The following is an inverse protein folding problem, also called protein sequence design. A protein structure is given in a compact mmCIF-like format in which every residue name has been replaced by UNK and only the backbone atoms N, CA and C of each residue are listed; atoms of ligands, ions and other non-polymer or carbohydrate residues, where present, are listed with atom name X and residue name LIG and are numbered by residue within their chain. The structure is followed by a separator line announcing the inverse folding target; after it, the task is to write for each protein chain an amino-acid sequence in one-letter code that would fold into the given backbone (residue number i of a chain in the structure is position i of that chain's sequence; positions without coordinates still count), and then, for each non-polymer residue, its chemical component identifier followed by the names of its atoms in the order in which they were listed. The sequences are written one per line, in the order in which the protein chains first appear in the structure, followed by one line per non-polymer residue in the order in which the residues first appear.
data_IF_264387213604
#
_entry.id   IF_264387213604
#
_cell.length_a   1.000
_cell.length_b   1.000
_cell.length_c   1.000
_cell.angle_alpha   90.00
_cell.angle_beta   90.00
_cell.angle_gamma   90.00
#
_symmetry.space_group_name_H-M   'P 1'
#
loop_
_entity.id
_entity.type
_entity.pdbx_description
1 polymer ?
2 water ?
#
# COMPACT_ATOMS: atom_id res chain seq x y z
N UNK A 4 16.12 -11.27 17.21
CA UNK A 4 15.51 -9.95 17.14
C UNK A 4 14.41 -9.90 16.10
N UNK A 5 13.27 -9.34 16.54
CA UNK A 5 12.09 -9.23 15.70
C UNK A 5 12.34 -8.36 14.47
N UNK A 6 13.05 -7.24 14.64
CA UNK A 6 13.27 -6.36 13.51
C UNK A 6 14.14 -7.05 12.45
N UNK A 7 15.16 -7.77 12.91
CA UNK A 7 16.02 -8.52 12.01
C UNK A 7 15.22 -9.59 11.29
N UNK A 8 14.37 -10.32 12.02
CA UNK A 8 13.54 -11.35 11.41
C UNK A 8 12.62 -10.77 10.35
N UNK A 9 11.87 -9.72 10.72
CA UNK A 9 10.92 -9.12 9.79
C UNK A 9 11.63 -8.57 8.55
N UNK A 10 12.76 -7.90 8.75
CA UNK A 10 13.42 -7.26 7.62
C UNK A 10 14.05 -8.29 6.69
N UNK A 11 14.58 -9.38 7.25
CA UNK A 11 15.07 -10.48 6.41
C UNK A 11 13.94 -11.06 5.55
N UNK A 12 12.75 -11.24 6.12
CA UNK A 12 11.65 -11.79 5.33
C UNK A 12 11.30 -10.88 4.16
N UNK A 13 11.32 -9.57 4.40
CA UNK A 13 11.02 -8.60 3.33
C UNK A 13 12.09 -8.64 2.26
N UNK A 14 13.36 -8.60 2.66
CA UNK A 14 14.46 -8.75 1.71
C UNK A 14 14.24 -9.97 0.84
N UNK A 15 13.90 -11.10 1.45
CA UNK A 15 13.68 -12.34 0.70
C UNK A 15 12.54 -12.19 -0.32
N UNK A 16 11.45 -11.54 0.07
CA UNK A 16 10.34 -11.36 -0.86
C UNK A 16 10.71 -10.40 -1.99
N UNK A 17 11.51 -9.38 -1.72
CA UNK A 17 12.01 -8.52 -2.80
C UNK A 17 12.82 -9.35 -3.78
N UNK A 18 13.74 -10.15 -3.27
CA UNK A 18 14.56 -11.00 -4.13
C UNK A 18 13.71 -11.97 -4.94
N UNK A 19 12.72 -12.59 -4.29
CA UNK A 19 11.89 -13.55 -4.99
C UNK A 19 11.09 -12.87 -6.09
N UNK A 20 10.55 -11.69 -5.79
CA UNK A 20 9.63 -11.06 -6.72
C UNK A 20 10.37 -10.53 -7.93
N UNK A 21 11.50 -9.86 -7.69
CA UNK A 21 12.26 -9.26 -8.77
C UNK A 21 12.91 -10.30 -9.67
N UNK A 22 13.15 -11.51 -9.18
CA UNK A 22 13.79 -12.56 -9.96
C UNK A 22 12.83 -13.34 -10.86
N UNK A 23 11.54 -13.15 -10.70
CA UNK A 23 10.60 -13.93 -11.51
C UNK A 23 10.57 -13.44 -12.95
N UNK A 24 10.34 -14.37 -13.87
CA UNK A 24 10.21 -13.98 -15.26
C UNK A 24 8.80 -13.44 -15.51
N UNK A 25 8.66 -12.61 -16.54
CA UNK A 25 7.36 -12.01 -16.77
C UNK A 25 6.32 -13.03 -17.23
N UNK A 26 6.75 -14.22 -17.62
CA UNK A 26 5.82 -15.28 -17.99
C UNK A 26 5.32 -16.06 -16.77
N UNK A 27 5.87 -15.80 -15.60
CA UNK A 27 5.57 -16.57 -14.41
C UNK A 27 4.12 -16.31 -13.98
N UNK A 28 3.30 -17.34 -13.79
CA UNK A 28 1.92 -17.11 -13.36
C UNK A 28 1.80 -16.66 -11.92
N UNK A 29 2.88 -16.74 -11.14
CA UNK A 29 2.83 -16.29 -9.76
C UNK A 29 3.21 -14.82 -9.59
N UNK A 30 3.57 -14.12 -10.69
CA UNK A 30 4.05 -12.74 -10.53
C UNK A 30 3.01 -11.89 -9.84
N UNK A 31 1.74 -12.00 -10.23
CA UNK A 31 0.72 -11.14 -9.63
C UNK A 31 0.65 -11.36 -8.13
N UNK A 32 0.53 -12.63 -7.73
CA UNK A 32 0.57 -12.96 -6.31
C UNK A 32 1.85 -12.44 -5.65
N UNK A 33 2.99 -12.62 -6.31
CA UNK A 33 4.26 -12.25 -5.69
C UNK A 33 4.32 -10.75 -5.45
N UNK A 34 3.90 -9.96 -6.42
CA UNK A 34 3.88 -8.52 -6.23
C UNK A 34 2.90 -8.14 -5.13
N UNK A 35 1.75 -8.79 -5.10
CA UNK A 35 0.77 -8.51 -4.05
C UNK A 35 1.33 -8.83 -2.67
N UNK A 36 1.92 -10.02 -2.53
CA UNK A 36 2.51 -10.43 -1.25
C UNK A 36 3.61 -9.47 -0.84
N UNK A 37 4.43 -9.04 -1.80
CA UNK A 37 5.48 -8.07 -1.45
C UNK A 37 4.87 -6.74 -1.04
N UNK A 38 3.86 -6.26 -1.76
CA UNK A 38 3.20 -5.02 -1.37
C UNK A 38 2.70 -5.11 0.05
N UNK A 39 2.11 -6.25 0.42
CA UNK A 39 1.54 -6.42 1.75
C UNK A 39 2.63 -6.45 2.81
N UNK A 40 3.69 -7.23 2.57
CA UNK A 40 4.83 -7.26 3.51
C UNK A 40 5.47 -5.89 3.62
N UNK A 41 5.58 -5.18 2.51
CA UNK A 41 6.14 -3.84 2.52
C UNK A 41 5.29 -2.90 3.35
N UNK A 42 3.96 -2.92 3.15
CA UNK A 42 3.08 -2.09 3.98
C UNK A 42 3.21 -2.41 5.45
N UNK A 43 3.23 -3.70 5.80
CA UNK A 43 3.26 -4.07 7.21
C UNK A 43 4.58 -3.67 7.85
N UNK A 44 5.69 -3.83 7.10
CA UNK A 44 7.00 -3.45 7.63
C UNK A 44 7.07 -1.94 7.86
N UNK A 45 6.70 -1.14 6.86
CA UNK A 45 6.74 0.31 7.02
C UNK A 45 5.83 0.75 8.17
N UNK A 46 4.58 0.26 8.19
CA UNK A 46 3.67 0.64 9.27
C UNK A 46 4.25 0.25 10.64
N UNK A 47 4.93 -0.89 10.71
CA UNK A 47 5.46 -1.36 11.98
C UNK A 47 6.67 -0.58 12.45
N UNK A 48 7.53 -0.15 11.54
CA UNK A 48 8.83 0.38 11.94
C UNK A 48 9.05 1.85 11.63
N UNK A 49 8.31 2.43 10.69
CA UNK A 49 8.40 3.87 10.46
C UNK A 49 8.04 4.65 11.72
N UNK A 50 7.21 4.06 12.57
CA UNK A 50 6.89 4.72 13.84
C UNK A 50 8.04 4.65 14.83
N UNK A 51 8.93 3.67 14.69
CA UNK A 51 9.98 3.47 15.69
C UNK A 51 11.04 4.56 15.56
N UNK A 52 11.41 5.15 16.70
CA UNK A 52 12.26 6.34 16.69
C UNK A 52 13.69 5.99 16.29
N UNK A 53 14.30 5.03 17.00
CA UNK A 53 15.71 4.75 16.84
C UNK A 53 16.08 4.29 15.43
N UNK A 54 15.13 3.78 14.66
CA UNK A 54 15.50 3.00 13.48
C UNK A 54 15.99 3.87 12.33
N UNK A 55 15.54 5.12 12.24
CA UNK A 55 15.99 5.93 11.11
C UNK A 55 17.48 6.22 11.19
N UNK A 56 18.08 6.05 12.36
CA UNK A 56 19.53 6.08 12.49
C UNK A 56 20.22 4.80 12.06
N UNK A 57 19.48 3.74 11.74
CA UNK A 57 20.07 2.49 11.28
C UNK A 57 20.17 2.49 9.76
N UNK A 58 21.35 2.12 9.25
CA UNK A 58 21.53 2.03 7.81
C UNK A 58 20.58 1.01 7.20
N UNK A 59 20.33 -0.10 7.90
CA UNK A 59 19.48 -1.12 7.33
C UNK A 59 18.07 -0.58 7.08
N UNK A 60 17.57 0.22 8.01
CA UNK A 60 16.21 0.74 7.88
C UNK A 60 16.10 1.74 6.73
N UNK A 61 17.04 2.70 6.66
CA UNK A 61 17.00 3.68 5.59
C UNK A 61 17.09 3.03 4.23
N UNK A 62 18.00 2.05 4.08
CA UNK A 62 18.22 1.41 2.79
C UNK A 62 17.03 0.57 2.38
N UNK A 63 16.47 -0.19 3.31
CA UNK A 63 15.27 -0.97 3.03
C UNK A 63 14.11 -0.04 2.67
N UNK A 64 13.90 1.00 3.48
CA UNK A 64 12.82 1.94 3.21
C UNK A 64 12.96 2.49 1.80
N UNK A 65 14.17 2.92 1.45
CA UNK A 65 14.43 3.50 0.14
C UNK A 65 14.15 2.49 -0.96
N UNK A 66 14.61 1.26 -0.78
CA UNK A 66 14.43 0.28 -1.84
C UNK A 66 12.97 -0.14 -1.95
N UNK A 67 12.25 -0.26 -0.83
CA UNK A 67 10.83 -0.59 -0.91
C UNK A 67 10.08 0.51 -1.63
N UNK A 68 10.47 1.77 -1.39
CA UNK A 68 9.82 2.88 -2.08
C UNK A 68 10.08 2.85 -3.57
N UNK A 69 11.28 2.42 -3.99
CA UNK A 69 11.53 2.27 -5.42
C UNK A 69 10.68 1.15 -6.00
N UNK A 70 10.52 0.06 -5.26
CA UNK A 70 9.68 -1.05 -5.74
C UNK A 70 8.22 -0.59 -5.81
N UNK A 71 7.76 0.06 -4.74
CA UNK A 71 6.39 0.54 -4.63
C UNK A 71 6.06 1.52 -5.74
N UNK A 72 6.91 2.53 -5.95
CA UNK A 72 6.60 3.55 -6.94
C UNK A 72 6.50 2.98 -8.33
N UNK A 73 7.27 1.94 -8.62
CA UNK A 73 7.16 1.33 -9.93
C UNK A 73 5.81 0.61 -10.07
N UNK A 74 5.47 -0.22 -9.10
CA UNK A 74 4.26 -1.03 -9.25
C UNK A 74 2.98 -0.26 -9.03
N UNK A 75 3.03 0.90 -8.34
CA UNK A 75 1.82 1.72 -8.33
C UNK A 75 1.64 2.45 -9.66
N UNK A 76 2.70 2.58 -10.45
CA UNK A 76 2.60 3.26 -11.74
C UNK A 76 2.28 2.31 -12.87
N UNK A 77 2.60 1.03 -12.72
CA UNK A 77 2.39 0.03 -13.76
C UNK A 77 1.68 -1.17 -13.15
N UNK A 78 1.19 -2.06 -13.98
CA UNK A 78 0.62 -3.28 -13.46
C UNK A 78 1.69 -4.16 -12.84
N UNK A 79 1.27 -5.23 -12.17
CA UNK A 79 2.24 -6.15 -11.56
C UNK A 79 3.09 -6.91 -12.58
N UNK A 80 2.66 -6.99 -13.83
CA UNK A 80 3.42 -7.70 -14.86
C UNK A 80 4.49 -6.84 -15.52
N UNK A 81 4.50 -5.55 -15.25
CA UNK A 81 5.52 -4.69 -15.85
C UNK A 81 6.82 -4.83 -15.08
N UNK A 82 7.90 -5.30 -15.70
CA UNK A 82 9.15 -5.48 -14.95
C UNK A 82 9.76 -4.14 -14.55
N UNK A 83 10.42 -4.13 -13.40
CA UNK A 83 11.17 -2.93 -13.02
C UNK A 83 12.32 -2.72 -14.00
N UNK A 84 12.56 -1.50 -14.49
CA UNK A 84 13.65 -1.28 -15.45
C UNK A 84 14.96 -1.87 -14.96
N UNK A 85 15.73 -2.43 -15.89
CA UNK A 85 16.84 -3.30 -15.52
C UNK A 85 17.83 -2.59 -14.60
N UNK A 86 18.19 -1.35 -14.92
CA UNK A 86 19.21 -0.69 -14.11
C UNK A 86 18.70 -0.41 -12.70
N UNK A 87 17.43 -0.02 -12.55
CA UNK A 87 16.86 0.16 -11.23
C UNK A 87 16.75 -1.17 -10.50
N UNK A 88 16.32 -2.22 -11.21
CA UNK A 88 16.21 -3.52 -10.56
C UNK A 88 17.56 -3.97 -10.00
N UNK A 89 18.65 -3.75 -10.75
CA UNK A 89 19.97 -4.13 -10.26
C UNK A 89 20.38 -3.31 -9.04
N UNK A 90 20.11 -2.01 -9.07
CA UNK A 90 20.42 -1.15 -7.92
C UNK A 90 19.61 -1.56 -6.69
N UNK A 91 18.33 -1.86 -6.87
CA UNK A 91 17.51 -2.35 -5.75
C UNK A 91 18.11 -3.61 -5.16
N UNK A 92 18.48 -4.57 -6.03
CA UNK A 92 19.02 -5.82 -5.50
C UNK A 92 20.33 -5.58 -4.77
N UNK A 93 21.14 -4.63 -5.25
CA UNK A 93 22.41 -4.34 -4.58
C UNK A 93 22.18 -3.66 -3.25
N UNK A 94 21.19 -2.77 -3.17
CA UNK A 94 20.83 -2.19 -1.90
C UNK A 94 20.28 -3.22 -0.92
N UNK A 95 19.63 -4.28 -1.44
CA UNK A 95 19.23 -5.38 -0.56
C UNK A 95 20.43 -6.01 0.12
N UNK A 96 21.49 -6.26 -0.65
CA UNK A 96 22.70 -6.85 -0.09
C UNK A 96 23.37 -5.90 0.91
N UNK A 97 23.51 -4.64 0.54
CA UNK A 97 24.06 -3.66 1.48
C UNK A 97 23.22 -3.60 2.75
N UNK A 98 21.90 -3.54 2.62
CA UNK A 98 21.05 -3.41 3.81
C UNK A 98 21.13 -4.64 4.70
N UNK A 99 21.21 -5.82 4.09
CA UNK A 99 21.26 -7.06 4.87
C UNK A 99 22.59 -7.18 5.60
N UNK A 100 23.68 -6.71 4.98
CA UNK A 100 24.97 -6.75 5.64
C UNK A 100 24.99 -5.85 6.87
N UNK A 101 24.32 -4.71 6.81
CA UNK A 101 24.18 -3.89 8.00
C UNK A 101 23.19 -4.51 8.99
N UNK A 102 22.04 -4.98 8.50
CA UNK A 102 21.03 -5.58 9.35
C UNK A 102 21.61 -6.68 10.24
N UNK A 103 22.35 -7.61 9.63
CA UNK A 103 22.91 -8.77 10.33
C UNK A 103 23.92 -8.38 11.40
N UNK A 104 24.46 -7.16 11.31
CA UNK A 104 25.43 -6.67 12.27
C UNK A 104 24.80 -5.72 13.29
N UNK A 105 23.47 -5.65 13.35
CA UNK A 105 22.84 -4.74 14.28
C UNK A 105 22.81 -3.30 13.83
N UNK A 106 23.08 -3.03 12.55
CA UNK A 106 23.01 -1.66 12.04
C UNK A 106 21.88 -1.51 11.01
N UNK B 2 -8.97 10.06 19.58
CA UNK B 2 -9.89 11.17 19.36
C UNK B 2 -10.88 10.80 18.26
N UNK B 3 -12.17 10.92 18.59
CA UNK B 3 -13.23 10.57 17.65
C UNK B 3 -13.37 11.62 16.56
N UNK B 4 -13.24 12.89 16.93
CA UNK B 4 -13.26 13.96 15.93
C UNK B 4 -12.19 13.75 14.87
N UNK B 5 -11.01 13.30 15.29
CA UNK B 5 -9.91 13.06 14.37
C UNK B 5 -10.21 11.89 13.45
N UNK B 6 -10.84 10.85 13.99
CA UNK B 6 -11.26 9.74 13.15
C UNK B 6 -12.27 10.20 12.10
N UNK B 7 -13.18 11.09 12.48
CA UNK B 7 -14.16 11.57 11.52
C UNK B 7 -13.48 12.39 10.43
N UNK B 8 -12.58 13.29 10.81
CA UNK B 8 -11.85 14.08 9.82
C UNK B 8 -11.05 13.19 8.88
N UNK B 9 -10.26 12.25 9.44
CA UNK B 9 -9.42 11.40 8.60
C UNK B 9 -10.26 10.53 7.68
N UNK B 10 -11.37 9.98 8.18
CA UNK B 10 -12.17 9.09 7.35
C UNK B 10 -12.91 9.88 6.26
N UNK B 11 -13.38 11.08 6.58
CA UNK B 11 -13.99 11.94 5.57
C UNK B 11 -13.01 12.25 4.45
N UNK B 12 -11.76 12.59 4.80
CA UNK B 12 -10.75 12.87 3.78
C UNK B 12 -10.55 11.70 2.84
N UNK B 13 -10.49 10.48 3.40
CA UNK B 13 -10.27 9.29 2.58
C UNK B 13 -11.44 9.08 1.66
N UNK B 14 -12.65 9.26 2.19
CA UNK B 14 -13.85 9.11 1.38
C UNK B 14 -13.82 10.10 0.21
N UNK B 15 -13.43 11.35 0.47
CA UNK B 15 -13.34 12.33 -0.59
C UNK B 15 -12.32 11.90 -1.65
N UNK B 16 -11.20 11.33 -1.21
CA UNK B 16 -10.19 10.89 -2.17
C UNK B 16 -10.70 9.74 -3.01
N UNK B 17 -11.48 8.83 -2.42
CA UNK B 17 -12.05 7.74 -3.21
C UNK B 17 -12.98 8.30 -4.27
N UNK B 18 -13.87 9.22 -3.86
CA UNK B 18 -14.79 9.82 -4.83
C UNK B 18 -14.03 10.56 -5.91
N UNK B 19 -12.98 11.29 -5.54
CA UNK B 19 -12.23 12.07 -6.51
C UNK B 19 -11.59 11.15 -7.55
N UNK B 20 -10.94 10.09 -7.07
CA UNK B 20 -10.24 9.17 -7.94
C UNK B 20 -11.20 8.42 -8.85
N UNK B 21 -12.31 7.91 -8.29
CA UNK B 21 -13.24 7.08 -9.05
C UNK B 21 -14.03 7.88 -10.08
N UNK B 22 -14.19 9.18 -9.86
CA UNK B 22 -15.03 10.04 -10.69
C UNK B 22 -14.27 10.71 -11.82
N UNK B 23 -12.98 10.41 -11.99
CA UNK B 23 -12.27 10.98 -13.11
C UNK B 23 -12.60 10.25 -14.40
N UNK B 24 -12.41 10.95 -15.51
CA UNK B 24 -12.56 10.33 -16.82
C UNK B 24 -11.49 9.23 -16.96
N UNK B 25 -11.85 8.16 -17.66
CA UNK B 25 -10.97 7.00 -17.72
C UNK B 25 -9.66 7.30 -18.45
N UNK B 26 -9.67 8.28 -19.36
CA UNK B 26 -8.45 8.64 -20.10
C UNK B 26 -7.65 9.76 -19.45
N UNK B 27 -8.28 10.56 -18.56
CA UNK B 27 -7.74 11.64 -17.73
C UNK B 27 -6.26 11.43 -17.41
N UNK B 28 -5.41 12.44 -17.61
CA UNK B 28 -3.97 12.23 -17.34
C UNK B 28 -3.65 12.17 -15.87
N UNK B 29 -4.38 12.90 -15.03
CA UNK B 29 -4.14 12.89 -13.59
C UNK B 29 -4.50 11.56 -12.94
N UNK B 30 -4.95 10.55 -13.70
CA UNK B 30 -5.44 9.31 -13.07
C UNK B 30 -4.34 8.64 -12.27
N UNK B 31 -3.18 8.43 -12.88
CA UNK B 31 -2.10 7.77 -12.15
C UNK B 31 -1.76 8.52 -10.86
N UNK B 32 -1.73 9.85 -10.92
CA UNK B 32 -1.42 10.61 -9.70
C UNK B 32 -2.54 10.45 -8.67
N UNK B 33 -3.78 10.57 -9.11
CA UNK B 33 -4.92 10.36 -8.23
C UNK B 33 -4.86 9.00 -7.54
N UNK B 34 -4.59 7.95 -8.31
CA UNK B 34 -4.53 6.60 -7.73
C UNK B 34 -3.40 6.52 -6.71
N UNK B 35 -2.26 7.12 -7.02
CA UNK B 35 -1.14 7.10 -6.09
C UNK B 35 -1.48 7.81 -4.78
N UNK B 36 -2.08 9.00 -4.87
CA UNK B 36 -2.48 9.72 -3.66
C UNK B 36 -3.50 8.91 -2.86
N UNK B 37 -4.48 8.33 -3.55
CA UNK B 37 -5.44 7.49 -2.85
C UNK B 37 -4.75 6.35 -2.14
N UNK B 38 -3.80 5.68 -2.78
CA UNK B 38 -3.18 4.54 -2.12
C UNK B 38 -2.40 4.97 -0.91
N UNK B 39 -1.79 6.17 -0.97
CA UNK B 39 -1.08 6.70 0.19
C UNK B 39 -2.05 7.09 1.29
N UNK B 40 -3.17 7.70 0.93
CA UNK B 40 -4.19 8.01 1.93
C UNK B 40 -4.74 6.73 2.55
N UNK B 41 -4.97 5.70 1.73
CA UNK B 41 -5.54 4.45 2.24
C UNK B 41 -4.56 3.76 3.18
N UNK B 42 -3.27 3.72 2.81
CA UNK B 42 -2.26 3.08 3.64
C UNK B 42 -2.16 3.75 4.99
N UNK B 43 -2.11 5.10 5.00
CA UNK B 43 -2.03 5.86 6.25
C UNK B 43 -3.27 5.60 7.11
N UNK B 44 -4.45 5.68 6.51
CA UNK B 44 -5.68 5.45 7.28
C UNK B 44 -5.69 4.05 7.90
N UNK B 45 -5.42 3.02 7.10
CA UNK B 45 -5.40 1.65 7.62
C UNK B 45 -4.36 1.53 8.73
N UNK B 46 -3.13 2.00 8.47
CA UNK B 46 -2.06 1.87 9.45
C UNK B 46 -2.38 2.63 10.74
N UNK B 47 -3.13 3.73 10.64
CA UNK B 47 -3.48 4.47 11.84
C UNK B 47 -4.61 3.80 12.62
N UNK B 48 -5.58 3.20 11.92
CA UNK B 48 -6.80 2.76 12.59
C UNK B 48 -7.02 1.26 12.64
N UNK B 49 -6.28 0.46 11.87
CA UNK B 49 -6.60 -0.97 11.85
C UNK B 49 -6.22 -1.66 13.15
N UNK B 50 -5.22 -1.15 13.87
CA UNK B 50 -4.84 -1.77 15.13
C UNK B 50 -5.65 -1.25 16.30
N UNK B 51 -6.48 -0.24 16.08
CA UNK B 51 -7.44 0.19 17.09
C UNK B 51 -8.57 -0.83 17.10
N UNK B 52 -8.64 -1.63 18.16
CA UNK B 52 -9.44 -2.85 18.14
C UNK B 52 -10.94 -2.53 18.05
N UNK B 53 -11.40 -1.61 18.90
CA UNK B 53 -12.84 -1.38 19.01
C UNK B 53 -13.44 -0.83 17.72
N UNK B 54 -12.62 -0.31 16.80
CA UNK B 54 -13.15 0.28 15.57
C UNK B 54 -13.84 -0.76 14.72
N UNK B 55 -13.41 -2.03 14.81
CA UNK B 55 -14.10 -3.09 14.08
C UNK B 55 -15.58 -3.14 14.42
N UNK B 56 -15.98 -2.63 15.59
CA UNK B 56 -17.38 -2.52 15.93
C UNK B 56 -18.11 -1.36 15.28
N UNK B 57 -17.40 -0.46 14.60
CA UNK B 57 -18.04 0.67 13.94
C UNK B 57 -18.37 0.32 12.50
N UNK B 58 -19.63 0.55 12.10
CA UNK B 58 -19.99 0.32 10.71
C UNK B 58 -19.14 1.17 9.78
N UNK B 59 -18.89 2.41 10.16
CA UNK B 59 -18.08 3.28 9.32
C UNK B 59 -16.72 2.64 9.03
N UNK B 60 -16.08 2.09 10.06
CA UNK B 60 -14.76 1.51 9.86
C UNK B 60 -14.83 0.27 8.97
N UNK B 61 -15.70 -0.68 9.30
CA UNK B 61 -15.83 -1.90 8.49
C UNK B 61 -16.13 -1.59 7.03
N UNK B 62 -17.02 -0.62 6.79
CA UNK B 62 -17.41 -0.32 5.41
C UNK B 62 -16.30 0.38 4.66
N UNK B 63 -15.58 1.29 5.31
CA UNK B 63 -14.48 1.95 4.63
C UNK B 63 -13.35 0.98 4.37
N UNK B 64 -13.02 0.18 5.39
CA UNK B 64 -11.96 -0.82 5.25
C UNK B 64 -12.24 -1.74 4.08
N UNK B 65 -13.50 -2.21 3.96
CA UNK B 65 -13.89 -3.08 2.86
C UNK B 65 -13.79 -2.37 1.52
N UNK B 66 -14.30 -1.14 1.44
CA UNK B 66 -14.24 -0.41 0.19
C UNK B 66 -12.80 -0.14 -0.24
N UNK B 67 -11.93 0.23 0.71
CA UNK B 67 -10.53 0.50 0.35
C UNK B 67 -9.86 -0.76 -0.17
N UNK B 68 -10.18 -1.90 0.44
CA UNK B 68 -9.64 -3.16 -0.02
C UNK B 68 -10.14 -3.50 -1.41
N UNK B 69 -11.37 -3.13 -1.73
CA UNK B 69 -11.89 -3.38 -3.07
C UNK B 69 -11.16 -2.53 -4.10
N UNK B 70 -10.92 -1.27 -3.75
CA UNK B 70 -10.14 -0.38 -4.63
C UNK B 70 -8.70 -0.87 -4.76
N UNK B 71 -8.04 -1.11 -3.63
CA UNK B 71 -6.64 -1.55 -3.62
C UNK B 71 -6.46 -2.82 -4.42
N UNK B 72 -7.34 -3.81 -4.22
CA UNK B 72 -7.18 -5.08 -4.91
C UNK B 72 -7.24 -4.92 -6.42
N UNK B 73 -8.09 -4.01 -6.89
CA UNK B 73 -8.15 -3.77 -8.32
C UNK B 73 -6.86 -3.18 -8.85
N UNK B 74 -6.34 -2.14 -8.17
CA UNK B 74 -5.14 -1.46 -8.67
C UNK B 74 -3.90 -2.33 -8.53
N UNK B 75 -3.80 -3.11 -7.46
CA UNK B 75 -2.60 -3.93 -7.36
C UNK B 75 -2.64 -5.04 -8.41
N UNK B 76 -3.82 -5.38 -8.94
CA UNK B 76 -3.88 -6.40 -10.00
C UNK B 76 -3.63 -5.84 -11.40
N UNK B 77 -4.06 -4.61 -11.69
CA UNK B 77 -4.11 -4.19 -13.07
C UNK B 77 -3.42 -2.87 -13.35
N UNK B 78 -2.83 -2.20 -12.36
CA UNK B 78 -2.21 -0.93 -12.61
C UNK B 78 -3.21 0.21 -12.55
N UNK B 79 -2.73 1.45 -12.65
CA UNK B 79 -3.58 2.58 -12.24
C UNK B 79 -4.55 3.07 -13.29
N UNK B 80 -4.37 2.77 -14.57
CA UNK B 80 -5.27 3.29 -15.58
C UNK B 80 -6.32 2.27 -16.02
N UNK B 81 -6.35 1.11 -15.38
CA UNK B 81 -7.42 0.15 -15.63
C UNK B 81 -8.69 0.64 -14.94
N UNK B 82 -9.77 0.91 -15.67
CA UNK B 82 -11.02 1.29 -15.00
C UNK B 82 -11.50 0.18 -14.09
N UNK B 83 -11.94 0.56 -12.91
CA UNK B 83 -12.61 -0.39 -12.02
C UNK B 83 -13.88 -0.89 -12.69
N UNK B 84 -14.17 -2.20 -12.69
CA UNK B 84 -15.42 -2.69 -13.27
C UNK B 84 -16.62 -1.88 -12.77
N UNK B 85 -17.55 -1.57 -13.69
CA UNK B 85 -18.60 -0.61 -13.38
C UNK B 85 -19.44 -1.04 -12.17
N UNK B 86 -19.70 -2.33 -12.03
CA UNK B 86 -20.57 -2.78 -10.94
C UNK B 86 -19.85 -2.68 -9.60
N UNK B 87 -18.55 -2.96 -9.59
CA UNK B 87 -17.81 -2.73 -8.36
C UNK B 87 -17.71 -1.24 -8.05
N UNK B 88 -17.43 -0.40 -9.06
CA UNK B 88 -17.37 1.04 -8.81
C UNK B 88 -18.66 1.55 -8.17
N UNK B 89 -19.81 1.15 -8.74
CA UNK B 89 -21.09 1.50 -8.17
C UNK B 89 -21.20 1.03 -6.72
N UNK B 90 -20.77 -0.21 -6.45
CA UNK B 90 -20.88 -0.77 -5.11
C UNK B 90 -20.00 0.01 -4.13
N UNK B 91 -18.76 0.28 -4.53
CA UNK B 91 -17.82 1.04 -3.69
C UNK B 91 -18.39 2.42 -3.36
N UNK B 92 -18.86 3.14 -4.36
CA UNK B 92 -19.40 4.48 -4.11
C UNK B 92 -20.64 4.42 -3.23
N UNK B 93 -21.43 3.35 -3.35
CA UNK B 93 -22.57 3.19 -2.46
C UNK B 93 -22.12 2.86 -1.03
N UNK B 94 -21.08 2.05 -0.89
CA UNK B 94 -20.52 1.79 0.43
C UNK B 94 -19.95 3.06 1.05
N UNK B 95 -19.36 3.94 0.23
CA UNK B 95 -18.91 5.24 0.74
C UNK B 95 -20.05 6.02 1.35
N UNK B 96 -21.21 6.03 0.66
CA UNK B 96 -22.36 6.78 1.16
C UNK B 96 -22.87 6.18 2.46
N UNK B 97 -23.02 4.87 2.53
CA UNK B 97 -23.48 4.26 3.77
C UNK B 97 -22.46 4.47 4.88
N UNK B 98 -21.17 4.38 4.56
CA UNK B 98 -20.17 4.55 5.60
C UNK B 98 -20.13 5.98 6.12
N UNK B 99 -20.28 6.95 5.22
CA UNK B 99 -20.24 8.33 5.65
C UNK B 99 -21.45 8.70 6.49
N UNK B 100 -22.61 8.11 6.19
CA UNK B 100 -23.80 8.36 7.00
C UNK B 100 -23.64 7.82 8.41
N UNK B 101 -22.97 6.68 8.56
CA UNK B 101 -22.68 6.17 9.90
C UNK B 101 -21.61 7.02 10.58
N UNK B 102 -20.50 7.27 9.87
CA UNK B 102 -19.42 8.10 10.35
C UNK B 102 -19.88 9.37 11.05
N UNK B 103 -20.71 10.15 10.37
CA UNK B 103 -21.03 11.46 10.94
C UNK B 103 -22.07 11.38 12.04
N UNK B 104 -22.64 10.20 12.30
CA UNK B 104 -23.46 9.95 13.47
C UNK B 104 -22.66 9.36 14.62
N UNK B 105 -21.34 9.27 14.47
CA UNK B 105 -20.52 8.62 15.47
C UNK B 105 -20.58 7.12 15.43
N UNK B 106 -20.92 6.55 14.29
CA UNK B 106 -20.94 5.10 14.10
C UNK B 106 -19.86 4.64 13.11
#
# INVERSE_FOLDING_TARGET
AEDEEYIKDTSAVISKVRSTLSMQKTDPNVADAVAELREASNSWVAKYRKEKALLGKASFRDIYSALNAVSGHYVSFGPTAPIPAKRKARILEEMETAEKALTRGR
AEDEEYIKDTSAVISKVRSTLSMQKTDPNVADAVAELREASNSWVAKYRKEKALLGKASFRDIYSALNAVSGHYVSFGPTAPIPAKRKARILEEMETAEKALTRGR
#
